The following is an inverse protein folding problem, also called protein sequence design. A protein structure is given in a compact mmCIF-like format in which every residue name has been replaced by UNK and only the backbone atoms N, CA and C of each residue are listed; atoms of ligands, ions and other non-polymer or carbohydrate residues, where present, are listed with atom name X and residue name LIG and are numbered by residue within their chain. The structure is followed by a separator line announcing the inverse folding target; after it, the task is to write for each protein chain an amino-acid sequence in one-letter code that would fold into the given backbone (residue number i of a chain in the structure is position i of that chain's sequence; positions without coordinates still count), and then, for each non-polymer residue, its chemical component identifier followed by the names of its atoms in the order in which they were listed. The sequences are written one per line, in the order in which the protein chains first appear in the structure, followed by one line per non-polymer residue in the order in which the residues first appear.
data_IF_974202925859
#
_entry.id   IF_974202925859
#
_cell.length_a   1.000
_cell.length_b   1.000
_cell.length_c   1.000
_cell.angle_alpha   90.00
_cell.angle_beta   90.00
_cell.angle_gamma   90.00
#
_symmetry.space_group_name_H-M   'P 1'
#
loop_
_entity.id
_entity.type
_entity.pdbx_description
1 polymer ?
#
# COMPACT_ATOMS: atom_id res chain seq x y z
N UNK A 1 22.85 -5.96 -40.76
CA UNK A 1 22.12 -7.71 -40.81
C UNK A 1 22.10 -7.83 -39.44
N UNK A 2 20.90 -8.41 -39.17
CA UNK A 2 20.68 -9.30 -37.87
C UNK A 2 20.37 -8.71 -36.20
N UNK A 3 19.76 -7.48 -36.66
CA UNK A 3 18.80 -6.56 -34.83
C UNK A 3 17.31 -6.31 -34.92
N UNK A 4 16.78 -6.63 -36.23
CA UNK A 4 15.54 -6.61 -35.86
C UNK A 4 14.23 -7.47 -35.28
N UNK A 5 14.40 -9.18 -35.39
CA UNK A 5 13.79 -9.93 -34.91
C UNK A 5 13.44 -10.28 -33.24
N UNK A 6 13.72 -9.46 -32.68
CA UNK A 6 13.02 -9.35 -31.30
C UNK A 6 11.55 -8.42 -31.03
N UNK A 7 11.65 -7.44 -31.71
CA UNK A 7 10.09 -6.10 -31.84
C UNK A 7 9.05 -7.13 -32.16
N UNK A 8 8.62 -8.06 -32.56
CA UNK A 8 7.62 -8.84 -32.71
C UNK A 8 7.35 -9.83 -30.90
N UNK A 9 8.62 -10.59 -30.75
CA UNK A 9 8.49 -11.07 -29.36
C UNK A 9 8.08 -10.18 -28.27
N UNK A 10 8.88 -9.44 -28.11
CA UNK A 10 8.67 -8.46 -26.90
C UNK A 10 7.43 -8.06 -27.41
N UNK A 11 6.61 -7.36 -28.32
CA UNK A 11 5.29 -7.21 -28.70
C UNK A 11 4.48 -8.40 -28.26
N UNK A 12 4.18 -9.14 -28.90
CA UNK A 12 3.33 -10.59 -28.39
C UNK A 12 3.68 -11.04 -26.88
N UNK A 13 4.50 -10.96 -26.11
CA UNK A 13 4.80 -10.93 -25.00
C UNK A 13 4.23 -10.55 -24.13
N UNK A 14 4.47 -8.51 -24.28
CA UNK A 14 3.28 -7.49 -23.83
C UNK A 14 1.81 -7.86 -24.03
N UNK A 15 1.22 -8.15 -25.28
CA UNK A 15 -0.34 -8.17 -25.41
C UNK A 15 -0.45 -9.82 -24.75
N UNK A 16 0.33 -10.62 -24.53
CA UNK A 16 -0.02 -12.07 -23.57
C UNK A 16 -0.44 -11.32 -22.83
N UNK A 17 1.08 -10.56 -22.16
CA UNK A 17 0.68 -10.33 -19.94
C UNK A 17 -0.90 -9.13 -20.24
N UNK A 18 -1.26 -8.36 -21.28
CA UNK A 18 -2.40 -7.91 -21.11
C UNK A 18 -3.39 -8.43 -21.28
N UNK A 19 -3.50 -9.11 -21.93
CA UNK A 19 -4.76 -10.51 -21.83
C UNK A 19 -4.77 -11.25 -20.88
N UNK A 20 -3.65 -11.72 -20.43
CA UNK A 20 -3.82 -12.63 -19.33
C UNK A 20 -4.13 -12.15 -17.91
N UNK A 21 -3.72 -10.45 -17.74
CA UNK A 21 -4.13 -9.46 -16.99
C UNK A 21 -5.57 -9.28 -16.81
N UNK A 22 -6.09 -9.05 -18.14
CA UNK A 22 -7.92 -8.77 -18.50
C UNK A 22 -8.79 -9.90 -17.71
N UNK A 23 -8.31 -11.36 -18.13
CA UNK A 23 -8.80 -12.69 -18.07
C UNK A 23 -8.83 -12.68 -16.57
N UNK A 24 -7.99 -12.29 -15.84
CA UNK A 24 -7.61 -12.65 -14.47
C UNK A 24 -8.44 -11.64 -13.51
N UNK A 25 -8.75 -10.23 -14.39
CA UNK A 25 -9.41 -9.54 -13.74
C UNK A 25 -10.94 -9.85 -13.58
N UNK A 26 -11.20 -10.80 -15.03
CA UNK A 26 -12.71 -11.02 -14.67
C UNK A 26 -13.37 -11.69 -13.79
N UNK A 27 -12.32 -13.43 -14.12
CA UNK A 27 -12.35 -13.66 -12.91
C UNK A 27 -12.54 -13.68 -11.31
N UNK A 28 -11.68 -12.56 -11.08
CA UNK A 28 -11.95 -11.85 -9.91
C UNK A 28 -12.94 -11.02 -10.00
N UNK A 29 -13.47 -10.56 -10.42
CA UNK A 29 -14.79 -9.80 -10.72
C UNK A 29 -15.83 -11.04 -9.86
N UNK A 30 -15.86 -11.78 -10.67
CA UNK A 30 -16.38 -13.11 -9.93
C UNK A 30 -16.19 -13.60 -8.62
N UNK A 31 -15.28 -13.63 -8.28
CA UNK A 31 -15.50 -14.04 -7.07
C UNK A 31 -15.47 -12.94 -6.19
N UNK A 32 -15.26 -11.97 -6.27
CA UNK A 32 -15.54 -10.96 -5.47
C UNK A 32 -16.78 -10.43 -4.88
N UNK A 33 -17.89 -10.65 -6.07
CA UNK A 33 -19.63 -11.15 -5.92
C UNK A 33 -19.60 -11.97 -5.38
N UNK A 34 -19.19 -13.33 -4.87
CA UNK A 34 -19.61 -14.41 -3.88
C UNK A 34 -19.39 -13.53 -2.64
N UNK A 35 -18.24 -12.94 -2.34
CA UNK A 35 -17.51 -12.68 -0.99
C UNK A 35 -18.55 -11.15 -0.70
N UNK A 36 -19.87 -10.60 -1.67
CA UNK A 36 -20.47 -9.18 -1.30
C UNK A 36 -21.73 -10.33 -0.74
N UNK A 37 -22.39 -11.24 -0.88
CA UNK A 37 -23.49 -11.35 -0.58
C UNK A 37 -24.00 -12.65 0.26
N UNK A 38 -23.20 -13.03 1.35
CA UNK A 38 -22.49 -13.67 2.92
C UNK A 38 -22.39 -12.67 3.14
N UNK A 39 -22.31 -12.60 5.17
CA UNK A 39 -22.16 -11.50 5.81
C UNK A 39 -20.84 -11.74 6.03
N UNK A 40 -19.52 -11.97 5.30
CA UNK A 40 -18.87 -13.12 4.51
C UNK A 40 -17.65 -13.31 5.11
N UNK A 41 -17.44 -14.36 4.97
CA UNK A 41 -16.36 -15.28 5.95
C UNK A 41 -14.86 -14.30 5.33
N UNK A 42 -13.71 -13.98 5.56
CA UNK A 42 -12.66 -13.22 5.11
C UNK A 42 -11.45 -14.30 5.00
N UNK A 43 -11.22 -14.67 3.91
CA UNK A 43 -10.22 -15.58 3.59
C UNK A 43 -9.35 -14.70 4.13
N UNK A 44 -7.91 -16.09 4.64
CA UNK A 44 -6.51 -15.67 5.03
C UNK A 44 -5.80 -14.86 4.25
N UNK A 45 -4.92 -14.05 4.68
CA UNK A 45 -4.31 -12.97 3.73
C UNK A 45 -5.28 -12.14 2.73
N UNK A 46 -6.81 -11.91 2.73
CA UNK A 46 -7.67 -11.33 2.29
C UNK A 46 -7.18 -9.76 2.70
N UNK A 47 -7.53 -8.45 2.51
CA UNK A 47 -7.88 -7.44 2.62
C UNK A 47 -8.81 -6.47 1.98
N UNK A 48 -9.58 -5.81 2.25
CA UNK A 48 -10.69 -5.22 1.77
C UNK A 48 -10.15 -3.72 1.16
N UNK A 49 -10.09 -3.49 0.21
CA UNK A 49 -9.31 -2.23 -0.28
C UNK A 49 -10.92 -1.14 -1.42
N UNK A 50 -10.85 0.12 -0.30
CA UNK A 50 -11.68 0.71 0.01
C UNK A 50 -12.15 1.68 -1.92
N UNK A 51 -10.43 1.82 -2.45
CA UNK A 51 -10.38 2.25 -3.47
C UNK A 51 -11.23 1.22 -4.72
N UNK A 52 -10.90 0.34 -4.64
CA UNK A 52 -11.77 -0.38 -5.49
C UNK A 52 -13.05 -1.39 -4.83
N UNK A 53 -13.60 -0.83 -4.04
CA UNK A 53 -14.57 -1.23 -3.16
C UNK A 53 -15.00 -2.78 -3.13
N UNK A 54 -13.81 -3.51 -2.99
CA UNK A 54 -14.13 -5.15 -2.81
C UNK A 54 -13.10 -5.80 -2.24
N UNK A 55 -12.99 -6.56 -1.70
CA UNK A 55 -12.22 -7.44 -1.13
C UNK A 55 -11.16 -8.01 -1.75
N UNK A 56 -9.62 -8.19 -1.78
CA UNK A 56 -8.50 -8.53 -3.06
C UNK A 56 -7.90 -9.61 -1.88
N UNK A 57 -7.83 -10.85 -2.43
CA UNK A 57 -7.34 -12.21 -1.68
C UNK A 57 -5.53 -11.64 -1.90
N UNK A 58 -4.67 -12.20 -0.59
CA UNK A 58 -3.63 -12.03 -0.85
C UNK A 58 -3.00 -10.52 -0.91
N UNK A 59 -3.41 -9.44 -0.24
CA UNK A 59 -3.91 -7.94 -0.82
C UNK A 59 -2.06 -7.58 -0.22
N UNK A 60 -1.80 -6.89 -1.17
CA UNK A 60 -0.25 -6.02 -1.23
C UNK A 60 -0.61 -4.92 -0.93
N UNK A 61 -0.77 -4.23 -2.23
CA UNK A 61 -1.47 -2.90 -1.75
C UNK A 61 -2.32 -2.13 -2.87
N UNK A 62 -2.84 -1.20 -2.83
CA UNK A 62 -3.62 -0.41 -4.19
C UNK A 62 -2.21 0.08 -4.81
N UNK A 63 -2.27 -0.08 -5.83
CA UNK A 63 -1.37 0.64 -7.06
C UNK A 63 -1.91 1.79 -7.59
N UNK A 64 -1.65 2.83 -7.53
CA UNK A 64 -2.48 4.25 -8.40
C UNK A 64 -1.96 3.75 -9.91
N UNK A 65 -0.39 3.37 -10.21
CA UNK A 65 0.12 3.31 -11.61
C UNK A 65 -0.77 2.40 -12.25
N UNK A 66 -1.18 1.67 -11.95
CA UNK A 66 -2.14 0.55 -12.52
C UNK A 66 -3.32 -0.07 -12.47
N UNK A 67 -4.00 1.60 -11.84
CA UNK A 67 -5.00 1.39 -11.21
C UNK A 67 -5.65 0.30 -10.90
N UNK A 68 -5.60 -0.45 -9.79
CA UNK A 68 -6.00 -1.80 -9.24
C UNK A 68 -4.89 -1.92 -8.19
N UNK A 69 -5.71 -2.79 -7.83
CA UNK A 69 -5.05 -3.63 -6.39
C UNK A 69 -3.85 -4.82 -6.70
N UNK A 70 -2.67 -4.67 -6.60
CA UNK A 70 -1.83 -5.87 -6.17
C UNK A 70 -2.16 -6.89 -5.00
N UNK A 71 -2.42 -7.96 -5.76
CA UNK A 71 -2.21 -9.18 -4.51
C UNK A 71 -2.32 -10.39 -5.37
N UNK A 72 -2.78 -11.81 -5.15
CA UNK A 72 -2.55 -13.13 -5.32
C UNK A 72 -2.76 -13.26 -6.78
N UNK A 73 -3.68 -12.97 -7.98
CA UNK A 73 -3.65 -13.20 -9.26
C UNK A 73 -3.01 -12.70 -9.92
N UNK A 74 -2.66 -11.48 -9.61
CA UNK A 74 -1.74 -10.37 -10.72
C UNK A 74 0.06 -9.99 -10.10
N UNK A 75 0.00 -10.83 -8.75
CA UNK A 75 1.65 -10.13 -8.21
C UNK A 75 2.74 -10.34 -8.76
N UNK A 76 2.77 -11.99 -9.45
CA UNK A 76 3.56 -12.54 -10.44
C UNK A 76 4.08 -11.24 -11.68
N UNK A 77 3.37 -10.99 -12.31
CA UNK A 77 2.66 -10.17 -13.53
C UNK A 77 3.11 -8.43 -13.18
N UNK A 78 3.07 -8.29 -11.87
CA UNK A 78 3.00 -6.95 -11.10
C UNK A 78 5.16 -7.11 -11.37
N UNK A 79 5.36 -7.74 -10.72
CA UNK A 79 6.96 -8.40 -10.57
C UNK A 79 7.13 -8.23 -11.65
N UNK A 80 7.13 -8.73 -13.10
CA UNK A 80 7.11 -8.60 -13.73
C UNK A 80 7.52 -7.32 -14.89
N UNK A 81 6.50 -6.69 -14.29
CA UNK A 81 6.35 -5.00 -15.23
C UNK A 81 7.46 -4.94 -14.27
N UNK A 82 7.63 -4.42 -12.79
CA UNK A 82 8.81 -3.84 -12.53
C UNK A 82 10.27 -4.04 -12.79
N UNK A 83 10.17 -5.47 -13.50
CA UNK A 83 11.80 -6.14 -13.93
C UNK A 83 11.90 -5.29 -15.42
N UNK A 84 10.59 -5.75 -16.57
CA UNK A 84 11.11 -5.24 -17.78
C UNK A 84 11.03 -3.99 -17.78
N UNK A 85 10.45 -2.77 -16.74
CA UNK A 85 10.11 -1.27 -16.91
C UNK A 85 12.09 -1.03 -16.97
N UNK A 86 12.60 -1.21 -15.96
CA UNK A 86 13.82 -0.43 -15.40
C UNK A 86 14.85 -1.55 -16.96
N UNK A 87 14.53 -2.48 -16.92
CA UNK A 87 15.64 -3.12 -18.12
C UNK A 87 15.09 -2.12 -19.68
N UNK A 88 13.79 -1.90 -20.09
CA UNK A 88 13.39 -1.27 -21.29
C UNK A 88 14.10 0.51 -21.37
N UNK A 89 13.86 1.07 -20.20
CA UNK A 89 14.69 1.56 -19.75
C UNK A 89 16.24 2.19 -20.01
N UNK A 90 17.17 1.43 -19.30
CA UNK A 90 18.30 0.88 -19.39
C UNK A 90 18.81 0.55 -21.09
N UNK A 91 18.00 -0.23 -21.87
CA UNK A 91 17.84 -0.24 -22.84
C UNK A 91 17.90 0.68 -23.98
N UNK A 92 17.04 1.96 -23.75
CA UNK A 92 16.84 3.03 -24.24
C UNK A 92 18.21 3.94 -23.97
N UNK A 93 18.77 3.93 -22.99
CA UNK A 93 20.13 4.87 -22.29
C UNK A 93 20.95 4.03 -22.94
N UNK A 94 21.15 2.44 -23.22
CA UNK A 94 22.24 2.43 -24.52
C UNK A 94 21.91 3.02 -25.55
N UNK A 95 20.92 3.24 -26.33
CA UNK A 95 20.95 4.00 -27.83
C UNK A 95 21.00 5.40 -27.78
N UNK A 96 20.50 5.89 -26.51
CA UNK A 96 20.02 7.58 -26.67
C UNK A 96 21.45 7.92 -26.30
N UNK A 97 22.24 7.48 -25.51
CA UNK A 97 23.33 8.17 -25.12
C UNK A 97 24.49 8.45 -25.85
N UNK A 98 25.11 7.05 -26.96
CA UNK A 98 25.61 6.96 -28.05
C UNK A 98 25.13 7.87 -28.98
N UNK A 99 23.83 7.82 -29.40
CA UNK A 99 23.42 8.80 -30.26
C UNK A 99 23.22 9.76 -29.60
N UNK A 100 23.15 10.97 -28.83
CA UNK A 100 23.66 12.20 -28.64
C UNK A 100 24.94 12.31 -28.56
N UNK A 101 26.08 11.67 -28.26
CA UNK A 101 27.59 11.83 -28.54
C UNK A 101 27.57 12.01 -29.85
N UNK A 102 27.11 11.31 -30.48
CA UNK A 102 27.52 11.31 -32.35
C UNK A 102 26.91 12.39 -32.59
N UNK A 103 25.79 12.79 -32.20
CA UNK A 103 25.21 14.17 -32.43
C UNK A 103 26.20 15.75 -32.36
N UNK A 104 26.06 15.32 -31.22
CA UNK A 104 27.07 16.72 -30.52
C UNK A 104 28.51 16.62 -31.29
N UNK A 105 29.12 15.59 -31.60
CA UNK A 105 30.69 15.47 -32.49
C UNK A 105 30.52 15.04 -34.20
N UNK A 106 29.05 15.54 -34.51
CA UNK A 106 28.93 15.21 -35.64
C UNK A 106 29.93 15.50 -36.84
N UNK A 107 30.31 16.67 -36.64
CA UNK A 107 31.68 17.18 -37.43
C UNK A 107 32.51 16.34 -37.87
N UNK A 108 33.12 15.67 -36.46
CA UNK A 108 33.99 14.84 -36.56
C UNK A 108 33.94 13.27 -37.16
N UNK A 109 32.52 12.94 -37.01
CA UNK A 109 31.73 11.62 -37.44
C UNK A 109 32.13 12.06 -39.16
N UNK A 110 31.44 13.21 -39.42
CA UNK A 110 31.14 13.60 -40.74
C UNK A 110 32.71 13.74 -41.52
N UNK A 111 33.55 13.92 -41.25
CA UNK A 111 35.00 13.76 -41.71
C UNK A 111 36.29 13.06 -41.71
N UNK A 112 35.78 12.18 -40.02
CA UNK A 112 37.08 11.05 -40.06
C UNK A 112 36.34 9.69 -40.23
N UNK A 113 34.97 9.52 -40.12
CA UNK A 113 34.95 7.78 -39.89
C UNK A 113 33.59 7.96 -41.20
N UNK A 114 33.51 6.44 -41.75
CA UNK A 114 32.68 6.05 -42.51
C UNK A 114 31.44 5.66 -41.87
N UNK A 115 30.89 6.18 -40.82
CA UNK A 115 29.68 5.45 -39.63
C UNK A 115 28.75 6.74 -40.17
N UNK A 116 27.10 6.10 -39.87
CA UNK A 116 26.64 7.08 -40.06
C UNK A 116 26.29 8.04 -39.23
N UNK A 117 26.03 9.59 -39.79
CA UNK A 117 25.75 10.67 -39.08
C UNK A 117 24.42 10.95 -38.54
N UNK A 118 24.46 10.88 -37.16
CA UNK A 118 23.51 11.47 -36.19
C UNK A 118 22.83 12.69 -36.50
N UNK A 119 22.29 13.12 -37.01
CA UNK A 119 21.58 14.59 -37.22
C UNK A 119 20.54 14.67 -36.01
N UNK A 120 20.73 16.07 -35.07
CA UNK A 120 19.68 15.76 -33.89
C UNK A 120 19.51 17.79 -33.89
N UNK A 121 18.10 18.03 -34.43
CA UNK A 121 17.79 19.23 -34.62
C UNK A 121 17.50 19.92 -32.68
N UNK A 122 17.12 21.34 -32.65
CA UNK A 122 17.25 21.81 -31.37
C UNK A 122 16.32 20.91 -30.05
N UNK A 123 15.02 20.85 -30.84
CA UNK A 123 13.80 19.70 -30.50
C UNK A 123 14.19 18.61 -29.99
N UNK A 124 14.79 17.79 -31.20
CA UNK A 124 15.17 16.47 -30.96
C UNK A 124 16.09 16.39 -29.78
N UNK A 125 17.25 17.28 -29.94
CA UNK A 125 18.57 17.22 -28.70
C UNK A 125 17.92 17.65 -27.23
N UNK A 126 16.64 18.99 -27.03
CA UNK A 126 16.25 18.44 -25.78
C UNK A 126 15.07 17.42 -25.63
N UNK A 127 14.53 16.97 -26.29
CA UNK A 127 13.86 15.74 -26.62
C UNK A 127 14.34 14.33 -25.69
N UNK A 128 15.71 14.19 -26.65
CA UNK A 128 16.91 13.49 -26.10
C UNK A 128 17.37 13.09 -24.57
N UNK A 129 17.37 14.78 -24.43
CA UNK A 129 17.91 14.95 -22.72
C UNK A 129 17.09 14.65 -22.18
N UNK A 130 15.75 14.76 -22.67
CA UNK A 130 14.88 15.10 -21.44
C UNK A 130 14.44 13.18 -20.97
N UNK A 131 14.11 12.69 -22.50
CA UNK A 131 13.87 11.43 -22.67
C UNK A 131 15.04 10.48 -21.71
N UNK A 132 16.91 10.76 -21.47
CA UNK A 132 17.46 10.46 -20.79
C UNK A 132 17.35 10.76 -19.68
N UNK A 133 16.95 11.71 -19.15
CA UNK A 133 16.72 12.05 -17.74
C UNK A 133 15.65 11.12 -16.73
N UNK A 134 14.53 11.25 -17.78
CA UNK A 134 13.24 9.89 -17.62
C UNK A 134 14.05 8.71 -17.34
N UNK A 135 14.51 8.51 -17.98
CA UNK A 135 15.16 6.91 -18.63
C UNK A 135 15.72 6.44 -16.95
N UNK A 136 16.54 7.63 -16.78
CA UNK A 136 17.58 7.09 -15.12
C UNK A 136 16.72 7.29 -14.18
N UNK A 137 15.76 8.41 -14.29
CA UNK A 137 14.75 8.23 -12.79
C UNK A 137 13.49 7.40 -12.84
N UNK A 138 13.20 6.48 -13.94
CA UNK A 138 12.63 5.42 -13.76
C UNK A 138 13.20 4.37 -13.54
N UNK A 139 14.94 4.12 -14.13
CA UNK A 139 15.50 3.17 -13.73
C UNK A 139 15.44 3.08 -12.33
N UNK A 140 16.41 4.36 -11.72
CA UNK A 140 16.28 4.21 -9.90
C UNK A 140 15.22 3.79 -9.30
N UNK A 141 14.18 4.60 -10.03
CA UNK A 141 12.79 4.31 -9.05
C UNK A 141 11.72 3.37 -9.02
N UNK A 142 11.85 2.76 -10.33
CA UNK A 142 11.28 1.35 -10.52
C UNK A 142 12.16 0.11 -10.10
N UNK A 143 13.47 0.75 -10.42
CA UNK A 143 14.48 -0.60 -9.90
C UNK A 143 14.15 -0.46 -8.20
N UNK A 144 14.39 0.16 -7.43
CA UNK A 144 14.33 0.11 -6.04
C UNK A 144 12.90 -0.09 -5.76
N UNK A 145 11.90 -0.48 -6.37
CA UNK A 145 10.94 -0.47 -6.01
C UNK A 145 10.92 -2.63 -6.51
N UNK A 146 11.39 -2.78 -7.59
CA UNK A 146 11.77 -4.66 -7.53
C UNK A 146 12.16 -4.82 -6.54
N UNK A 147 12.91 -4.27 -6.26
CA UNK A 147 14.04 -4.65 -5.19
C UNK A 147 13.20 -5.01 -3.87
N UNK A 148 12.57 -4.05 -3.31
CA UNK A 148 11.23 -4.31 -2.33
C UNK A 148 10.34 -5.36 -2.11
N UNK A 149 9.90 -5.32 -3.75
CA UNK A 149 9.02 -6.56 -3.99
C UNK A 149 9.47 -7.65 -3.80
N UNK A 150 11.03 -8.19 -4.34
CA UNK A 150 11.65 -9.49 -4.75
C UNK A 150 11.71 -10.07 -3.32
N UNK A 151 12.16 -8.79 -2.01
CA UNK A 151 12.20 -8.97 -0.52
C UNK A 151 11.49 -9.63 -0.40
N UNK A 152 9.98 -8.91 0.13
CA UNK A 152 8.57 -8.92 0.20
C UNK A 152 8.37 -10.60 0.12
N UNK A 153 8.47 -10.88 -1.59
CA UNK A 153 8.36 -12.30 -2.08
C UNK A 153 9.02 -13.27 -1.34
N UNK A 154 10.76 -13.11 -1.32
CA UNK A 154 11.36 -14.03 -0.76
C UNK A 154 10.73 -14.58 0.67
N UNK A 155 10.05 -13.54 1.74
CA UNK A 155 9.72 -13.95 3.12
C UNK A 155 8.12 -14.54 2.97
N UNK A 156 8.06 -14.36 1.62
CA UNK A 156 6.57 -14.65 1.26
C UNK A 156 5.42 -13.87 1.91
N UNK A 157 5.97 -12.18 2.59
CA UNK A 157 5.24 -11.25 2.85
C UNK A 157 4.40 -10.34 2.22
N UNK A 158 3.45 -9.90 2.37
CA UNK A 158 2.62 -8.59 1.99
C UNK A 158 3.30 -7.42 2.66
N UNK A 159 2.94 -6.25 1.83
CA UNK A 159 3.45 -5.29 2.70
C UNK A 159 2.48 -4.96 4.05
N UNK A 160 0.82 -5.74 4.08
CA UNK A 160 0.28 -5.11 4.83
C UNK A 160 0.66 -6.49 6.23
N UNK A 161 1.11 -7.63 5.46
CA UNK A 161 1.22 -8.58 6.40
C UNK A 161 3.07 -8.15 7.08
N UNK A 162 3.22 -7.55 6.52
CA UNK A 162 5.10 -7.11 7.33
C UNK A 162 5.02 -6.24 8.51
N UNK A 163 3.51 -5.31 7.96
CA UNK A 163 3.49 -4.44 9.29
C UNK A 163 2.02 -5.10 10.35
N UNK A 164 1.55 -6.27 10.38
CA UNK A 164 1.10 -7.01 11.65
C UNK A 164 2.14 -7.65 12.00
N UNK A 165 3.05 -8.28 11.24
CA UNK A 165 4.57 -9.16 11.77
C UNK A 165 5.51 -7.92 12.73
N UNK A 166 5.62 -7.05 12.39
CA UNK A 166 6.19 -5.73 13.10
C UNK A 166 5.79 -5.34 14.22
N UNK A 167 4.47 -5.27 13.86
CA UNK A 167 3.80 -4.89 15.89
C UNK A 167 3.54 -6.45 16.52
N UNK A 168 3.64 -6.89 15.85
CA UNK A 168 3.53 -8.41 16.55
C UNK A 168 4.60 -8.82 17.77
N UNK A 169 6.38 -8.46 17.11
CA UNK A 169 7.25 -8.73 17.63
C UNK A 169 7.73 -7.68 18.51
N UNK A 170 6.80 -6.38 18.52
CA UNK A 170 7.15 -5.32 19.02
C UNK A 170 6.35 -5.51 20.31
N UNK A 171 5.12 -6.81 20.48
CA UNK A 171 4.05 -6.71 21.31
C UNK A 171 4.50 -7.53 22.48
N UNK A 172 4.71 -6.85 23.92
CA UNK A 172 4.97 -7.55 25.48
C UNK A 172 3.89 -8.27 24.96
N UNK A 173 4.02 -9.99 25.73
CA UNK A 173 3.70 -11.18 25.79
C UNK A 173 3.57 -11.41 27.23
N UNK A 174 2.41 -12.40 27.96
CA UNK A 174 2.50 -12.94 29.02
C UNK A 174 3.30 -14.52 29.01
N UNK A 175 3.03 -14.57 27.68
CA UNK A 175 3.43 -16.26 27.30
C UNK A 175 4.94 -16.76 27.15
N UNK A 176 5.73 -15.55 26.63
CA UNK A 176 7.05 -15.75 26.13
C UNK A 176 7.37 -16.34 25.17
N UNK A 177 6.44 -16.69 24.56
CA UNK A 177 6.15 -17.17 23.25
C UNK A 177 6.80 -16.51 22.11
N UNK A 178 7.05 -15.96 21.26
CA UNK A 178 7.41 -15.32 20.18
C UNK A 178 6.23 -15.29 18.78
N UNK A 179 6.30 -14.74 18.46
CA UNK A 179 5.50 -14.47 17.12
C UNK A 179 6.44 -15.38 16.10
N UNK A 180 5.56 -16.60 15.47
CA UNK A 180 6.20 -17.38 14.14
C UNK A 180 5.17 -17.06 13.14
N UNK A 181 5.39 -16.25 11.84
CA UNK A 181 5.25 -15.93 10.67
C UNK A 181 4.39 -17.61 9.83
N UNK A 182 3.50 -16.91 9.40
CA UNK A 182 2.94 -18.88 9.05
C UNK A 182 3.39 -19.49 7.75
N UNK A 183 3.48 -17.92 6.78
CA UNK A 183 3.60 -18.37 5.21
C UNK A 183 4.88 -18.36 4.84
N UNK A 184 6.26 -18.10 5.59
CA UNK A 184 7.49 -18.80 5.21
C UNK A 184 7.63 -19.95 5.23
N UNK A 185 7.96 -20.25 3.86
CA UNK A 185 8.20 -21.28 3.79
C UNK A 185 9.83 -22.13 3.51
N UNK A 186 10.58 -21.09 2.90
CA UNK A 186 11.64 -21.11 2.87
C UNK A 186 11.48 -19.78 0.96
N UNK A 187 12.57 -19.39 0.37
CA UNK A 187 12.93 -18.43 -0.37
C UNK A 187 12.60 -19.11 -1.77
N UNK A 188 12.65 -20.81 -1.83
CA UNK A 188 12.79 -21.54 -3.16
C UNK A 188 10.73 -21.44 -3.05
N UNK A 189 10.68 -22.19 -1.97
CA UNK A 189 9.07 -22.56 -2.27
C UNK A 189 8.31 -21.51 -2.63
N UNK A 190 8.42 -19.93 -1.67
CA UNK A 190 7.98 -18.78 -1.77
C UNK A 190 7.89 -18.13 -3.29
N UNK A 191 9.10 -18.30 -3.96
CA UNK A 191 9.12 -17.64 -5.11
C UNK A 191 8.79 -18.42 -6.12
N UNK A 192 8.24 -20.14 -5.81
CA UNK A 192 7.94 -20.34 -7.00
C UNK A 192 5.84 -20.53 -6.83
N UNK A 193 5.64 -19.93 -5.54
CA UNK A 193 3.92 -19.80 -5.41
C UNK A 193 3.61 -18.43 -6.26
N UNK A 194 4.48 -17.34 -6.48
CA UNK A 194 4.64 -16.06 -6.85
C UNK A 194 4.95 -16.40 -9.01
N UNK A 195 5.89 -16.99 -9.21
CA UNK A 195 6.56 -16.91 -10.42
C UNK A 195 5.66 -18.53 -11.00
N UNK A 196 5.26 -18.74 -11.53
CA UNK A 196 4.67 -19.81 -12.69
C UNK A 196 4.94 -20.01 -13.66
N UNK A 197 5.38 -20.43 -14.54
CA UNK A 197 5.09 -20.61 -16.21
C UNK A 197 3.97 -19.95 -16.69
N UNK A 198 3.00 -20.69 -16.13
CA UNK A 198 1.48 -20.04 -16.81
C UNK A 198 1.15 -18.63 -16.63
N UNK A 199 2.00 -17.84 -15.62
CA UNK A 199 1.46 -16.36 -15.43
C UNK A 199 0.73 -16.28 -14.43
N UNK A 200 -0.14 -17.91 -13.78
CA UNK A 200 -1.16 -17.33 -12.83
C UNK A 200 -0.80 -18.49 -11.55
N UNK A 201 -1.03 -17.90 -10.30
CA UNK A 201 -0.87 -18.67 -9.32
C UNK A 201 -1.42 -20.04 -8.81
N UNK A 202 -0.49 -21.11 -8.20
CA UNK A 202 -0.58 -22.22 -8.33
C UNK A 202 -2.44 -22.51 -7.57
N UNK A 203 -2.38 -21.46 -6.17
CA UNK A 203 -3.38 -22.21 -5.53
C UNK A 203 -4.50 -21.22 -5.61
N UNK A 204 -5.80 -21.42 -5.16
CA UNK A 204 -6.98 -20.70 -5.19
C UNK A 204 -6.89 -19.30 -4.22
N UNK A 205 -6.03 -19.11 -3.60
CA UNK A 205 -5.84 -18.18 -2.20
C UNK A 205 -6.82 -17.83 -1.26
N UNK A 206 -7.62 -18.85 -1.01
CA UNK A 206 -8.57 -19.28 -0.11
C UNK A 206 -7.47 -20.68 1.14
N UNK A 207 -7.09 -21.16 0.62
CA UNK A 207 -5.74 -22.23 1.39
C UNK A 207 -4.81 -22.22 1.14
N UNK A 208 -3.66 -21.88 2.38
CA UNK A 208 -2.40 -21.54 2.05
C UNK A 208 -1.62 -22.30 2.52
N UNK A 209 -0.31 -23.01 1.99
CA UNK A 209 0.28 -23.65 2.84
C UNK A 209 0.76 -23.01 4.07
N UNK A 210 1.24 -23.62 4.65
CA UNK A 210 1.58 -23.18 6.62
C UNK A 210 2.74 -23.58 7.22
N UNK A 211 3.69 -23.27 7.84
CA UNK A 211 4.41 -24.04 8.38
C UNK A 211 3.15 -24.85 8.90
N UNK A 212 4.59 -26.51 9.53
CA UNK A 212 4.02 -27.33 10.43
C UNK A 212 3.08 -26.63 11.98
N UNK A 213 4.23 -26.17 12.35
CA UNK A 213 4.25 -25.20 14.34
C UNK A 213 2.48 -24.29 13.63
N UNK A 214 2.18 -23.96 12.60
CA UNK A 214 1.00 -22.94 12.41
C UNK A 214 -0.02 -23.49 11.89
N UNK A 215 -1.54 -22.11 11.84
CA UNK A 215 -2.81 -22.20 10.96
C UNK A 215 -2.87 -21.31 9.94
N UNK A 216 -3.77 -21.97 9.13
CA UNK A 216 -4.26 -21.00 8.28
C UNK A 216 -4.89 -19.51 8.53
N UNK A 217 -4.59 -19.74 10.00
CA UNK A 217 -5.53 -18.26 10.41
C UNK A 217 -4.84 -17.56 11.52
N UNK A 218 -3.40 -17.83 12.24
CA UNK A 218 -2.45 -17.81 12.87
C UNK A 218 -2.07 -16.35 13.16
N UNK A 219 -2.08 -15.49 11.72
CA UNK A 219 -1.77 -14.25 11.12
C UNK A 219 -2.85 -13.97 11.66
N UNK A 220 -4.15 -14.11 11.35
CA UNK A 220 -5.90 -13.52 11.13
C UNK A 220 -5.81 -13.02 13.12
N UNK A 221 -6.19 -14.38 13.65
CA UNK A 221 -6.02 -14.61 15.23
C UNK A 221 -5.11 -13.15 15.97
N UNK A 222 -3.54 -13.06 15.61
CA UNK A 222 -3.20 -12.44 15.83
C UNK A 222 -3.28 -10.73 15.66
N UNK A 223 -3.57 -10.43 14.28
CA UNK A 223 -4.72 -9.48 13.88
C UNK A 223 -5.87 -8.89 14.54
N UNK A 224 -6.37 -9.70 14.72
CA UNK A 224 -7.63 -9.67 15.70
C UNK A 224 -7.41 -8.92 17.23
N UNK A 225 -6.07 -9.66 17.82
CA UNK A 225 -5.74 -9.36 19.14
C UNK A 225 -5.02 -8.26 19.14
N UNK A 226 -4.61 -8.01 17.51
CA UNK A 226 -4.14 -5.91 17.56
C UNK A 226 -4.78 -5.03 17.79
N UNK A 227 -6.14 -5.83 16.93
CA UNK A 227 -7.44 -4.65 16.75
C UNK A 227 -8.15 -4.85 18.20
N UNK A 228 -8.68 -5.94 19.01
CA UNK A 228 -8.80 -5.51 19.95
C UNK A 228 -8.07 -5.02 21.15
N UNK A 229 -6.78 -4.75 21.42
CA UNK A 229 -5.86 -3.92 21.76
C UNK A 229 -6.05 -2.31 21.65
N UNK A 230 -6.29 -2.80 20.16
CA UNK A 230 -6.35 -0.85 19.73
C UNK A 230 -7.66 -0.50 20.05
N UNK A 231 -8.88 -1.15 20.35
CA UNK A 231 -9.96 -0.70 20.92
C UNK A 231 -10.19 -0.72 22.36
N UNK A 232 -9.44 -1.29 23.14
CA UNK A 232 -9.00 -0.97 24.79
C UNK A 232 -8.04 -0.04 24.90
N UNK A 233 -7.68 1.15 23.91
CA UNK A 233 -7.08 1.62 24.02
C UNK A 233 -7.19 3.14 22.88
N UNK A 234 -8.64 2.48 22.88
CA UNK A 234 -9.15 3.78 22.31
C UNK A 234 -10.17 4.54 23.35
N UNK A 235 -10.56 6.10 23.92
CA UNK A 235 -10.94 6.75 24.16
C UNK A 235 -11.97 7.66 23.25
N UNK A 236 -12.77 8.19 24.63
CA UNK A 236 -14.35 8.81 24.21
C UNK A 236 -13.64 10.21 24.22
N UNK A 237 -13.82 11.01 23.03
CA UNK A 237 -13.76 12.68 23.18
C UNK A 237 -15.16 13.17 23.08
N UNK A 238 -15.51 14.58 23.59
CA UNK A 238 -16.70 15.27 23.58
C UNK A 238 -16.08 16.58 22.53
N UNK A 239 -16.61 16.81 21.45
CA UNK A 239 -16.10 18.18 20.94
C UNK A 239 -16.89 19.13 21.22
N UNK A 240 -15.81 20.19 21.66
CA UNK A 240 -16.04 21.79 22.59
C UNK A 240 -16.26 22.86 21.16
N UNK A 241 -15.33 22.58 19.85
CA UNK A 241 -15.51 23.33 18.80
C UNK A 241 -15.44 22.78 17.50
N UNK A 242 -16.00 23.52 16.85
CA UNK A 242 -16.24 23.07 15.37
C UNK A 242 -15.18 23.23 14.36
N UNK A 243 -15.06 21.82 13.71
CA UNK A 243 -14.15 22.04 12.55
C UNK A 243 -14.56 21.40 11.01
N UNK A 244 -14.31 22.11 10.28
CA UNK A 244 -15.34 21.83 8.68
C UNK A 244 -14.90 21.13 7.99
N UNK A 245 -13.61 19.91 8.32
CA UNK A 245 -12.69 19.50 7.74
C UNK A 245 -11.65 19.88 6.52
N UNK A 246 -11.31 21.45 6.84
CA UNK A 246 -10.71 21.58 6.06
C UNK A 246 -8.59 21.20 6.31
N UNK A 247 -8.11 21.01 5.18
CA UNK A 247 -7.10 20.52 5.32
C UNK A 247 -6.22 21.34 5.92
N UNK A 248 -5.94 23.16 5.42
CA UNK A 248 -5.41 23.64 6.71
C UNK A 248 -6.88 24.85 7.71
N UNK A 249 -6.66 24.24 8.83
CA UNK A 249 -7.69 24.95 9.60
C UNK A 249 -6.67 26.16 10.47
N UNK A 250 -6.75 27.39 9.77
CA UNK A 250 -6.03 28.49 10.18
C UNK A 250 -6.58 29.06 11.23
N UNK A 251 -7.75 29.04 11.25
CA UNK A 251 -8.94 29.78 12.56
C UNK A 251 -8.29 28.31 14.14
N UNK A 252 -7.59 27.67 13.35
CA UNK A 252 -7.20 26.41 14.43
C UNK A 252 -5.81 26.97 15.21
N UNK A 253 -4.97 27.86 14.71
CA UNK A 253 -3.97 28.00 15.17
C UNK A 253 -2.55 27.77 14.41
N UNK A 254 -1.64 28.94 14.15
CA UNK A 254 -0.46 28.12 12.82
C UNK A 254 -0.04 27.06 13.22
N UNK A 255 0.25 26.31 14.66
CA UNK A 255 0.90 25.36 14.63
C UNK A 255 0.15 24.02 14.50
N UNK A 256 -1.11 23.64 13.91
CA UNK A 256 -1.78 22.97 13.81
C UNK A 256 -1.62 23.15 12.21
N UNK A 257 -1.92 24.09 11.74
CA UNK A 257 -1.57 24.44 10.11
C UNK A 257 -0.17 23.62 9.53
N UNK A 258 0.97 23.92 10.65
CA UNK A 258 2.46 23.85 10.09
C UNK A 258 2.73 22.38 10.29
N UNK A 259 2.10 21.44 11.78
CA UNK A 259 2.28 20.16 12.05
C UNK A 259 1.01 19.26 11.08
N UNK A 260 0.87 19.40 10.01
CA UNK A 260 -0.08 19.14 9.25
C UNK A 260 0.48 17.39 9.15
N UNK A 261 -0.63 16.49 9.25
CA UNK A 261 -0.85 14.66 8.85
C UNK A 261 -0.44 15.03 7.75
N UNK A 262 0.52 14.52 7.21
CA UNK A 262 1.03 14.22 5.74
C UNK A 262 0.90 12.97 5.68
N UNK A 263 -0.63 12.63 5.65
CA UNK A 263 -1.16 10.92 4.91
C UNK A 263 -2.57 11.39 4.01
N UNK A 264 -2.44 10.28 3.39
CA UNK A 264 -3.80 10.24 2.81
C UNK A 264 -5.25 9.88 3.64
N UNK A 265 -5.12 10.22 4.73
CA UNK A 265 -6.28 9.94 5.61
C UNK A 265 -7.20 11.10 5.88
N UNK A 266 -8.46 10.76 5.52
CA UNK A 266 -9.40 11.95 5.40
C UNK A 266 -9.47 12.74 6.92
N UNK A 267 -10.09 14.06 6.18
CA UNK A 267 -10.11 14.99 7.71
C UNK A 267 -11.61 14.93 7.46
N UNK A 268 -12.26 15.10 9.18
CA UNK A 268 -13.56 14.51 9.38
C UNK A 268 -14.06 16.20 10.09
N UNK A 269 -15.05 16.57 9.35
CA UNK A 269 -16.04 17.45 9.89
C UNK A 269 -16.61 17.03 11.32
N UNK A 270 -16.83 17.39 12.14
CA UNK A 270 -16.95 17.61 13.57
C UNK A 270 -17.45 18.64 14.35
N UNK A 271 -18.73 18.79 14.78
CA UNK A 271 -19.71 19.65 15.11
C UNK A 271 -19.53 20.15 16.94
N UNK A 272 -19.94 21.00 17.60
CA UNK A 272 -20.21 20.67 19.22
C UNK A 272 -20.40 19.65 19.42
N UNK A 273 -20.51 19.19 20.46
CA UNK A 273 -21.50 17.86 21.24
C UNK A 273 -21.57 16.48 20.72
N UNK A 274 -20.71 16.24 19.09
CA UNK A 274 -20.36 15.24 18.86
C UNK A 274 -19.29 14.37 20.01
N UNK A 275 -19.72 12.89 19.70
CA UNK A 275 -18.19 12.32 20.61
C UNK A 275 -17.84 11.52 19.39
N UNK A 276 -16.71 11.56 19.66
CA UNK A 276 -15.86 10.59 18.54
C UNK A 276 -14.51 9.54 19.87
N UNK A 277 -14.65 8.59 18.56
CA UNK A 277 -13.42 7.48 19.32
C UNK A 277 -12.36 7.77 19.17
N UNK A 278 -11.43 8.30 20.01
CA UNK A 278 -10.10 8.04 19.09
C UNK A 278 -8.99 7.50 19.28
N UNK A 279 -8.38 6.88 18.17
CA UNK A 279 -7.89 5.76 18.10
C UNK A 279 -6.33 5.96 18.08
N UNK A 280 -5.74 7.50 17.51
CA UNK A 280 -4.72 7.66 17.14
C UNK A 280 -4.54 9.15 17.23
N UNK A 281 -2.73 10.00 17.34
CA UNK A 281 -2.47 11.31 17.93
C UNK A 281 -1.71 11.29 16.99
N UNK A 282 -1.42 12.87 16.63
CA UNK A 282 -0.04 13.58 17.15
C UNK A 282 -0.23 14.52 17.85
N UNK A 283 0.75 15.34 18.21
CA UNK A 283 1.09 16.25 19.02
C UNK A 283 -0.06 17.70 19.42
N UNK A 284 -0.79 17.73 17.69
CA UNK A 284 -2.04 18.70 16.88
C UNK A 284 -3.10 17.85 16.97
N UNK A 285 -2.96 16.79 16.57
CA UNK A 285 -4.05 16.20 15.80
C UNK A 285 -4.59 15.03 16.58
N UNK A 286 -5.94 14.87 16.02
CA UNK A 286 -6.12 13.90 16.62
C UNK A 286 -6.86 12.47 15.69
N UNK A 287 -6.98 11.52 15.44
CA UNK A 287 -8.16 10.83 14.43
C UNK A 287 -8.35 9.81 15.06
N UNK A 288 -9.58 10.39 14.71
CA UNK A 288 -10.67 8.97 15.61
C UNK A 288 -12.52 8.90 14.35
N UNK A 289 -12.98 8.06 15.18
CA UNK A 289 -14.10 7.69 14.33
C UNK A 289 -15.64 8.60 15.28
N UNK A 290 -16.52 9.33 14.23
CA UNK A 290 -17.50 9.81 14.51
C UNK A 290 -18.79 9.10 15.21
N UNK A 291 -18.93 9.23 16.46
CA UNK A 291 -20.23 8.17 16.66
C UNK A 291 -21.45 9.11 16.17
N UNK A 292 -22.35 8.52 15.77
CA UNK A 292 -24.11 8.85 15.32
C UNK A 292 -24.41 9.45 16.45
N UNK A 293 -25.42 10.41 16.24
CA UNK A 293 -25.99 11.07 16.62
C UNK A 293 -27.32 9.83 17.29
N UNK A 294 -27.50 9.94 18.75
CA UNK A 294 -29.24 9.14 18.65
C UNK A 294 -30.20 9.77 17.78
N UNK A 295 -30.24 8.67 16.58
CA UNK A 295 -31.64 9.65 15.38
C UNK A 295 -31.02 9.61 14.35
N UNK A 296 -29.84 8.98 13.87
CA UNK A 296 -29.00 9.19 12.51
C UNK A 296 -29.08 7.76 12.20
N UNK A 297 -29.30 6.90 12.59
CA UNK A 297 -29.31 5.01 12.76
C UNK A 297 -30.79 5.14 11.76
N UNK A 298 -30.64 5.05 10.69
CA UNK A 298 -31.76 4.93 9.48
C UNK A 298 -31.01 3.50 9.53
N UNK A 299 -32.24 2.23 9.71
CA UNK A 299 -32.60 1.07 9.41
C UNK A 299 -31.91 0.71 8.15
N UNK A 300 -31.14 -0.30 7.36
CA UNK A 300 -31.02 -0.41 5.89
C UNK A 300 -29.87 0.22 5.58
N UNK A 301 -29.18 1.48 6.05
CA UNK A 301 -28.28 2.17 5.45
C UNK A 301 -26.97 1.58 5.67
N UNK A 302 -26.15 0.85 4.55
CA UNK A 302 -24.90 0.13 4.69
C UNK A 302 -24.36 1.28 5.68
N UNK A 303 -22.99 0.90 6.93
CA UNK A 303 -22.74 1.63 8.35
C UNK A 303 -21.19 2.33 7.44
N UNK A 304 -21.85 3.95 6.73
CA UNK A 304 -20.49 4.29 6.36
C UNK A 304 -19.96 5.12 7.65
N UNK A 305 -18.64 4.31 8.19
CA UNK A 305 -18.03 4.91 9.54
C UNK A 305 -17.42 6.33 8.79
N UNK A 306 -17.37 7.31 9.46
CA UNK A 306 -17.13 8.42 9.43
C UNK A 306 -16.00 8.77 9.82
N UNK A 307 -14.45 8.68 9.47
CA UNK A 307 -13.36 8.66 10.15
C UNK A 307 -12.49 9.36 9.65
N UNK A 308 -11.04 10.41 10.37
CA UNK A 308 -10.34 10.93 9.95
C UNK A 308 -9.55 12.02 11.03
N UNK A 309 -9.09 12.72 10.61
CA UNK A 309 -8.08 13.30 11.48
C UNK A 309 -9.42 15.14 11.24
N UNK A 310 -8.84 15.23 12.64
CA UNK A 310 -9.16 16.68 13.10
C UNK A 310 -8.27 17.42 14.24
N UNK A 311 -8.36 18.81 14.46
CA UNK A 311 -7.56 19.25 15.24
C UNK A 311 -7.80 18.80 16.52
N UNK A 312 -6.23 18.53 17.65
CA UNK A 312 -6.47 18.11 19.10
C UNK A 312 -7.15 19.43 20.05
N UNK A 313 -7.53 20.42 19.57
CA UNK A 313 -8.14 21.75 20.71
C UNK A 313 -9.60 21.54 20.26
N UNK A 314 -9.86 20.65 19.46
CA UNK A 314 -11.90 20.77 19.50
C UNK A 314 -12.05 19.82 20.15
N UNK A 315 -11.19 18.61 20.87
CA UNK A 315 -12.30 17.97 21.27
C UNK A 315 -11.33 17.98 22.84
N UNK A 316 -11.84 17.47 24.06
CA UNK A 316 -11.59 16.98 25.29
C UNK A 316 -12.02 15.42 25.45
N UNK A 317 -11.28 14.82 26.43
CA UNK A 317 -11.09 13.26 26.52
C UNK A 317 -12.16 13.71 27.94
N UNK A 318 -13.34 12.56 27.71
CA UNK A 318 -14.73 12.03 28.29
C UNK A 318 -14.00 10.99 29.74
N UNK A 319 -13.74 11.89 30.38
CA UNK A 319 -13.41 10.84 32.08
C UNK A 319 -15.15 11.04 32.62
N UNK A 320 -14.98 9.72 32.29
CA UNK A 320 -15.88 8.22 33.13
C UNK A 320 -15.67 8.38 34.77
N UNK A 321 -16.71 8.72 35.84
CA UNK A 321 -16.76 8.67 36.84
C UNK A 321 -16.98 7.30 37.31
N UNK A 322 -16.72 6.43 36.96
CA UNK A 322 -16.82 5.15 37.82
C UNK A 322 -15.65 5.01 38.60
N UNK A 323 -15.89 4.92 40.11
CA UNK A 323 -14.88 4.53 41.01
C UNK A 323 -13.77 3.40 41.05
N UNK A 324 -14.08 2.66 39.96
CA UNK A 324 -13.12 1.82 39.53
C UNK A 324 -12.04 2.03 38.64
N UNK A 325 -12.08 3.48 38.06
CA UNK A 325 -11.27 4.53 36.92
C UNK A 325 -9.89 4.50 37.29
N UNK A 326 -9.46 4.94 38.64
CA UNK A 326 -8.31 5.83 38.99
C UNK A 326 -7.14 4.69 39.08
N UNK A 327 -7.43 3.42 38.79
CA UNK A 327 -6.49 2.75 38.64
C UNK A 327 -6.31 2.29 37.66
N UNK A 328 -7.27 2.10 36.25
CA UNK A 328 -7.26 2.16 34.60
C UNK A 328 -6.15 3.41 34.50
N UNK A 329 -6.86 4.49 34.81
CA UNK A 329 -6.41 5.97 34.31
C UNK A 329 -4.37 6.09 34.44
N UNK A 330 -4.20 5.74 36.00
CA UNK A 330 -3.20 5.61 36.00
C UNK A 330 -2.13 4.41 35.55
N UNK A 331 -2.33 3.28 35.34
CA UNK A 331 -1.78 2.44 34.02
C UNK A 331 -1.65 2.82 32.76
N UNK A 332 -2.95 3.14 32.61
CA UNK A 332 -3.04 4.40 30.95
C UNK A 332 -2.04 5.25 31.03
N UNK A 333 -1.81 6.50 32.06
CA UNK A 333 -0.95 7.19 31.54
C UNK A 333 0.66 7.09 31.89
N UNK A 334 0.83 5.82 32.33
CA UNK A 334 1.90 4.97 32.56
C UNK A 334 2.32 4.54 31.04
N UNK A 335 1.55 4.12 30.62
CA UNK A 335 1.43 3.06 28.61
C UNK A 335 1.80 4.60 27.89
N UNK A 336 0.98 5.92 28.60
CA UNK A 336 1.43 7.16 27.74
C UNK A 336 2.90 7.50 27.88
N UNK A 337 3.57 7.26 28.59
CA UNK A 337 5.13 7.22 28.96
C UNK A 337 6.20 6.43 28.48
N UNK A 338 6.04 5.47 28.26
CA UNK A 338 6.61 4.35 27.68
C UNK A 338 7.12 4.26 26.09
N UNK A 339 5.84 5.26 25.77
CA UNK A 339 5.78 5.15 24.05
C UNK A 339 6.22 6.63 23.76
N UNK A 340 6.82 7.69 24.10
CA UNK A 340 7.84 8.49 23.83
C UNK A 340 9.07 8.36 23.38
#
# INVERSE_FOLDING_TARGET
MQLLHWGPIIALTVIFLISAASDGNQKMKKINNIYKLYEGYKSPRSHHCRKCDRCVIKMDHHCPWINTCCGHFNHGNFTWFLFFAPIGCVHALFILIPSTYRAINWHYYFYHTREPVVYLGLFGFIGTMFAIGLAVGVTLAVGMLYVIQMRSIIKNETGIESWIIEKALDRDRDDDEDFIYPYNLGWKANLAEVFTWTGYPKSDGVVWNVRDDCNQFTLTIEQIQQKAQKRDRTFEYSIIEDYSGAWFPITKGCRVCIRFPCTDEPRIPVTKGDKVLVTRWKRHWLYGTRLKREGEIKEGSTKKRYRGWFPRRCAVEVICDDQNHAGKILMKKQKRQMIN
#
